data_IF_375000159326
#
_entry.id   IF_375000159326
#
_cell.length_a   1.000
_cell.length_b   1.000
_cell.length_c   1.000
_cell.angle_alpha   90.00
_cell.angle_beta   90.00
_cell.angle_gamma   90.00
#
_symmetry.space_group_name_H-M   'P 1'
#
loop_
_entity.id
_entity.type
_entity.pdbx_description
1 polymer ?
#
# COMPACT_ATOMS: atom_id res chain seq x y z
N UNK A 1 -12.36 23.10 -5.81
CA UNK A 1 -12.41 21.56 -4.41
C UNK A 1 -11.22 20.77 -4.59
N UNK A 2 -10.91 20.51 -6.01
CA UNK A 2 -10.31 18.74 -6.76
C UNK A 2 -8.76 19.29 -6.15
N UNK A 3 -7.81 19.88 -6.22
CA UNK A 3 -6.44 20.40 -6.18
C UNK A 3 -6.32 19.69 -4.49
N UNK A 4 -7.20 20.46 -4.18
CA UNK A 4 -6.91 20.16 -1.50
C UNK A 4 -7.05 18.60 -1.49
N UNK A 5 -7.80 18.24 -2.41
CA UNK A 5 -8.06 16.68 -2.33
C UNK A 5 -6.84 15.93 -2.65
N UNK A 6 -6.51 16.07 -3.85
CA UNK A 6 -5.55 15.41 -4.80
C UNK A 6 -4.54 15.37 -3.88
N UNK A 7 -3.55 16.80 -3.37
CA UNK A 7 -2.53 16.70 -2.17
C UNK A 7 -2.71 16.09 -0.96
N UNK A 8 -3.93 16.21 -0.54
CA UNK A 8 -3.86 15.12 0.79
C UNK A 8 -4.01 13.61 0.41
N UNK A 9 -4.82 13.15 -0.88
CA UNK A 9 -4.32 11.91 -0.95
C UNK A 9 -2.86 11.63 -1.72
N UNK A 10 -2.16 12.45 -2.72
CA UNK A 10 -0.39 12.15 -2.83
C UNK A 10 0.19 12.12 -1.68
N UNK A 11 0.03 13.30 -0.33
CA UNK A 11 0.31 12.85 0.76
C UNK A 11 0.02 11.42 2.07
N UNK A 12 -0.96 10.87 1.55
CA UNK A 12 -1.44 9.91 2.40
C UNK A 12 -0.39 8.67 1.54
N UNK A 13 -0.13 8.95 0.47
CA UNK A 13 0.73 7.61 -0.79
C UNK A 13 1.89 7.77 0.32
N UNK A 14 2.66 9.50 -0.01
CA UNK A 14 4.26 9.27 0.98
C UNK A 14 4.06 8.39 1.70
N UNK A 15 3.08 8.72 2.81
CA UNK A 15 3.36 8.40 4.20
C UNK A 15 3.27 6.45 4.21
N UNK A 16 2.12 6.51 3.13
CA UNK A 16 2.25 4.54 3.34
C UNK A 16 3.46 4.19 2.76
N UNK A 17 4.21 4.65 1.55
CA UNK A 17 5.23 4.49 1.10
C UNK A 17 6.07 4.08 1.96
N UNK A 18 6.61 5.13 3.08
CA UNK A 18 7.84 5.40 3.50
C UNK A 18 7.01 4.55 5.01
N UNK A 19 6.28 4.31 5.48
CA UNK A 19 5.72 3.22 6.50
C UNK A 19 6.04 1.41 5.94
N UNK A 20 5.86 1.55 4.53
CA UNK A 20 6.26 0.06 4.15
C UNK A 20 7.57 0.14 3.78
N UNK A 21 8.25 0.87 3.09
CA UNK A 21 9.67 0.53 3.05
C UNK A 21 10.54 0.60 4.62
N UNK A 22 10.25 1.76 5.28
CA UNK A 22 11.42 1.57 6.48
C UNK A 22 11.02 1.53 7.52
N UNK A 23 9.51 1.11 7.70
CA UNK A 23 9.37 0.22 9.29
C UNK A 23 9.00 -1.35 8.96
N UNK A 24 7.88 -1.80 7.90
CA UNK A 24 7.77 -2.97 7.33
C UNK A 24 8.77 -3.96 6.90
N UNK A 25 9.64 -2.84 5.97
CA UNK A 25 10.89 -3.06 5.30
C UNK A 25 10.60 -3.90 4.00
N UNK A 26 9.80 -3.30 3.29
CA UNK A 26 9.40 -3.82 1.84
C UNK A 26 10.42 -3.29 0.78
N UNK A 27 11.45 -3.83 -0.04
CA UNK A 27 12.14 -3.45 -0.54
C UNK A 27 11.94 -2.97 -2.08
N UNK A 28 10.68 -3.82 -2.45
CA UNK A 28 10.04 -3.72 -3.99
C UNK A 28 8.52 -2.85 -3.83
N UNK A 29 8.11 -1.84 -3.69
CA UNK A 29 7.47 -0.87 -3.91
C UNK A 29 6.98 -0.14 -5.29
N UNK A 30 5.60 -0.09 -5.73
CA UNK A 30 5.10 0.65 -7.27
C UNK A 30 4.14 1.37 -6.25
N UNK A 31 4.51 2.85 -6.55
CA UNK A 31 3.00 3.74 -5.93
C UNK A 31 2.13 3.99 -7.67
N UNK A 32 0.99 4.34 -7.13
CA UNK A 32 0.29 5.38 -8.62
C UNK A 32 -0.05 4.29 -10.05
N UNK A 33 -0.18 2.68 -9.69
CA UNK A 33 -0.22 1.77 -10.86
C UNK A 33 -1.81 1.78 -11.17
N UNK A 34 -1.59 2.16 -12.51
CA UNK A 34 -2.85 2.27 -13.26
C UNK A 34 -3.02 0.14 -13.98
N UNK A 35 -4.17 -0.22 -13.71
CA UNK A 35 -4.30 -1.46 -13.80
C UNK A 35 -5.34 -1.65 -15.07
N UNK A 36 -5.28 -2.10 -16.02
CA UNK A 36 -6.39 -2.16 -17.23
C UNK A 36 -7.45 -2.98 -16.86
N UNK A 37 -8.76 -2.37 -17.21
CA UNK A 37 -10.15 -3.20 -16.99
C UNK A 37 -10.55 -4.26 -18.12
N UNK A 38 -10.22 -5.13 -17.81
CA UNK A 38 -10.64 -6.73 -18.57
C UNK A 38 -11.84 -6.61 -18.40
N UNK A 39 -12.57 -6.22 -17.66
CA UNK A 39 -13.99 -6.76 -17.56
C UNK A 39 -14.87 -5.08 -17.39
N UNK A 40 -14.31 -4.40 -18.74
CA UNK A 40 -14.94 -3.51 -18.96
C UNK A 40 -16.62 -2.55 -18.45
N UNK A 41 -17.26 -3.55 -19.11
CA UNK A 41 -18.89 -3.49 -18.86
C UNK A 41 -19.38 -3.73 -17.48
N UNK A 42 -19.17 -4.58 -16.35
CA UNK A 42 -19.33 -5.49 -15.57
C UNK A 42 -18.57 -4.84 -14.33
N UNK A 43 -16.93 -3.90 -14.80
CA UNK A 43 -16.73 -2.54 -13.61
C UNK A 43 -17.07 -1.41 -13.53
N UNK A 44 -17.91 -1.16 -14.35
CA UNK A 44 -18.27 0.07 -14.60
C UNK A 44 -19.35 0.59 -13.64
N UNK A 45 -19.23 1.88 -13.42
CA UNK A 45 -20.64 2.65 -12.51
C UNK A 45 -21.57 3.29 -13.52
N UNK A 46 -21.09 3.98 -14.48
CA UNK A 46 -21.77 4.74 -15.31
C UNK A 46 -21.59 4.16 -17.16
N UNK A 47 -20.29 4.30 -17.15
CA UNK A 47 -20.15 4.23 -18.92
C UNK A 47 -18.28 2.77 -18.39
N UNK A 48 -18.17 2.32 -19.68
CA UNK A 48 -17.16 1.12 -19.84
C UNK A 48 -15.59 1.93 -19.20
N UNK A 49 -15.39 0.68 -18.00
CA UNK A 49 -14.21 1.59 -17.49
C UNK A 49 -13.39 0.86 -18.20
N UNK A 50 -11.87 1.78 -18.13
CA UNK A 50 -11.03 1.16 -19.13
C UNK A 50 -10.27 0.87 -17.71
N UNK A 51 -9.70 1.45 -16.69
CA UNK A 51 -8.63 1.58 -15.68
C UNK A 51 -9.13 1.47 -14.51
N UNK A 52 -8.49 0.62 -13.46
CA UNK A 52 -8.24 0.77 -12.15
C UNK A 52 -6.95 1.50 -11.73
N UNK A 53 -7.36 1.98 -10.43
CA UNK A 53 -5.98 2.07 -9.93
C UNK A 53 -5.45 1.83 -8.84
N UNK A 54 -4.61 1.31 -8.44
CA UNK A 54 -3.91 0.80 -7.54
C UNK A 54 -2.78 1.98 -6.98
N UNK A 55 -2.89 2.35 -5.61
CA UNK A 55 -2.40 3.36 -4.96
C UNK A 55 -0.59 2.96 -4.86
N UNK A 56 -0.90 1.64 -4.09
CA UNK A 56 0.60 0.51 -3.90
C UNK A 56 0.85 -0.99 -4.38
N UNK A 57 1.71 -1.49 -4.87
CA UNK A 57 1.57 -2.63 -5.29
C UNK A 57 3.43 -3.11 -4.54
N UNK A 58 3.18 -3.71 -3.88
CA UNK A 58 4.41 -4.47 -2.89
C UNK A 58 4.61 -6.10 -3.38
N UNK A 59 5.61 -6.37 -3.63
CA UNK A 59 5.87 -7.81 -4.11
C UNK A 59 7.42 -8.49 -3.20
N UNK A 60 7.10 -9.46 -2.64
CA UNK A 60 8.38 -9.76 -1.85
C UNK A 60 8.84 -11.35 -1.99
N UNK A 61 9.77 -12.12 -1.55
CA UNK A 61 9.32 -13.69 -1.36
C UNK A 61 9.27 -13.30 0.08
N UNK A 62 8.14 -14.23 0.27
CA UNK A 62 7.55 -14.63 1.64
C UNK A 62 8.59 -15.67 2.92
N UNK A 63 8.83 -14.76 4.08
CA UNK A 63 9.79 -15.05 4.29
C UNK A 63 9.38 -16.76 5.34
N UNK A 64 7.90 -16.78 5.46
CA UNK A 64 7.60 -17.68 6.31
C UNK A 64 6.73 -19.18 5.87
N UNK A 65 6.87 -18.92 4.17
CA UNK A 65 6.53 -19.78 3.41
C UNK A 65 7.41 -19.86 2.40
N UNK A 66 7.88 -21.34 2.04
CA UNK A 66 8.87 -21.58 0.95
C UNK A 66 8.32 -21.37 -0.02
N UNK A 67 9.29 -21.17 -1.06
CA UNK A 67 8.98 -20.29 -2.66
C UNK A 67 7.68 -20.22 -2.73
N UNK A 68 7.25 -19.11 -1.89
CA UNK A 68 5.92 -18.13 -2.40
C UNK A 68 6.50 -16.92 -2.53
N UNK A 69 5.96 -16.05 -3.48
CA UNK A 69 6.05 -14.61 -4.05
C UNK A 69 5.02 -14.06 -3.08
N UNK A 70 4.77 -13.16 -2.26
CA UNK A 70 3.63 -12.58 -1.53
C UNK A 70 4.10 -10.89 -2.58
N UNK A 71 2.05 -10.81 -3.14
CA UNK A 71 1.99 -9.50 -3.47
C UNK A 71 0.90 -8.96 -3.03
N UNK A 72 1.55 -7.67 -2.18
CA UNK A 72 0.31 -6.62 -2.15
C UNK A 72 0.13 -5.60 -2.69
N UNK A 73 -1.77 -5.85 -2.78
CA UNK A 73 -2.04 -4.56 -3.88
C UNK A 73 -3.00 -3.81 -2.50
N UNK A 74 -2.58 -2.46 -2.81
CA UNK A 74 -3.06 -1.89 -1.59
C UNK A 74 -3.40 -0.47 -1.96
N UNK A 75 -4.96 -0.13 -1.67
CA UNK A 75 -5.57 1.19 -1.71
C UNK A 75 -5.42 2.40 -0.26
N UNK A 76 -5.30 3.57 -0.83
CA UNK A 76 -4.86 4.44 0.67
C UNK A 76 -6.02 5.38 0.50
N UNK A 77 -6.91 5.20 1.35
CA UNK A 77 -7.76 6.49 2.12
C UNK A 77 -7.84 7.50 2.89
N UNK A 78 -7.35 8.23 2.33
CA UNK A 78 -6.90 9.71 3.36
C UNK A 78 -7.91 10.81 3.50
N UNK A 79 -8.34 11.22 4.68
CA UNK A 79 -9.15 12.48 4.92
C UNK A 79 -8.51 13.37 5.81
N UNK A 80 -8.48 14.37 5.91
CA UNK A 80 -7.85 15.63 6.65
C UNK A 80 -8.02 15.50 8.20
N UNK A 81 -9.35 15.93 8.16
CA UNK A 81 -9.85 16.29 9.20
C UNK A 81 -9.83 15.37 10.70
N UNK A 82 -11.03 13.94 10.40
CA UNK A 82 -11.31 12.87 10.63
C UNK A 82 -11.97 12.01 10.16
N UNK A 83 -12.17 10.36 10.88
CA UNK A 83 -12.55 9.53 10.20
C UNK A 83 -14.26 10.07 9.16
N UNK A 84 -14.76 9.53 8.30
CA UNK A 84 -16.06 9.56 7.74
C UNK A 84 -17.27 9.31 9.22
N UNK A 85 -18.50 9.67 9.52
CA UNK A 85 -19.48 9.55 10.22
C UNK A 85 -19.79 7.47 9.95
N UNK A 86 -20.29 7.50 10.91
CA UNK A 86 -20.23 6.17 10.67
C UNK A 86 -21.05 5.67 9.86
N UNK A 87 -21.93 6.78 9.87
CA UNK A 87 -23.50 6.77 8.78
C UNK A 87 -22.95 6.73 7.70
N UNK A 88 -21.73 7.39 7.31
CA UNK A 88 -21.24 7.40 5.55
C UNK A 88 -20.43 7.14 5.51
N UNK A 89 -19.82 6.25 6.64
CA UNK A 89 -18.10 5.22 6.48
C UNK A 89 -19.01 3.80 5.69
N UNK A 90 -19.47 2.72 6.32
CA UNK A 90 -20.05 1.50 5.67
C UNK A 90 -20.10 1.61 4.17
N UNK A 91 -20.69 2.74 3.89
CA UNK A 91 -20.97 2.26 2.55
C UNK A 91 -19.61 3.20 1.37
N UNK A 92 -19.39 3.71 2.10
CA UNK A 92 -17.89 4.33 1.69
C UNK A 92 -16.77 3.35 1.77
N UNK A 93 -16.53 1.96 2.74
CA UNK A 93 -16.11 1.34 2.82
C UNK A 93 -16.39 -0.11 1.83
N UNK A 94 -17.72 -0.28 1.97
CA UNK A 94 -17.58 -1.01 0.89
C UNK A 94 -17.75 -0.81 -0.54
N UNK A 95 -17.72 0.48 -0.56
CA UNK A 95 -17.30 1.00 -2.71
C UNK A 95 -15.48 1.14 -2.79
N UNK A 96 -15.02 1.48 -1.65
CA UNK A 96 -13.45 1.05 -1.70
C UNK A 96 -13.50 -0.27 -1.52
N UNK A 97 -13.61 -1.04 -0.53
CA UNK A 97 -13.60 -2.43 -0.89
C UNK A 97 -13.83 -3.14 -2.00
N UNK A 98 -15.20 -2.66 -2.84
CA UNK A 98 -15.30 -3.49 -4.10
C UNK A 98 -14.74 -3.02 -4.92
N UNK A 99 -14.08 -1.89 -5.18
CA UNK A 99 -12.99 -1.17 -5.79
C UNK A 99 -11.74 -2.28 -5.95
N UNK A 100 -11.25 -2.30 -5.20
CA UNK A 100 -9.98 -2.66 -4.44
C UNK A 100 -10.08 -4.37 -5.21
N UNK A 101 -11.48 -4.99 -5.35
CA UNK A 101 -11.55 -6.62 -5.20
C UNK A 101 -11.64 -6.60 -6.74
N UNK A 102 -12.29 -5.42 -7.22
CA UNK A 102 -12.14 -5.53 -8.48
C UNK A 102 -10.28 -4.95 -9.97
N UNK A 103 -9.69 -4.30 -8.97
CA UNK A 103 -8.63 -3.96 -9.47
C UNK A 103 -7.85 -5.16 -9.25
N UNK A 104 -7.55 -5.85 -8.23
CA UNK A 104 -7.16 -7.82 -8.28
C UNK A 104 -7.44 -8.31 -9.09
N UNK A 105 -8.83 -8.45 -9.51
CA UNK A 105 -9.37 -9.09 -10.62
C UNK A 105 -8.75 -9.24 -11.43
N UNK A 106 -8.63 -7.55 -12.00
CA UNK A 106 -8.00 -7.28 -13.40
C UNK A 106 -6.42 -7.57 -13.23
N UNK A 107 -5.51 -6.95 -12.30
CA UNK A 107 -4.16 -7.42 -12.12
C UNK A 107 -3.99 -8.64 -12.23
N UNK A 108 -4.93 -9.91 -12.00
CA UNK A 108 -4.53 -10.45 -12.04
C UNK A 108 -4.27 -11.23 -13.57
N UNK A 109 -4.90 -11.08 -14.75
CA UNK A 109 -4.69 -10.55 -15.68
C UNK A 109 -3.60 -9.66 -16.46
N UNK A 110 -3.52 -8.86 -15.94
CA UNK A 110 -2.83 -8.07 -16.29
C UNK A 110 -1.13 -7.87 -16.38
N UNK A 111 -0.58 -7.81 -17.78
CA UNK A 111 0.84 -8.37 -18.02
C UNK A 111 1.76 -7.94 -16.85
N UNK A 112 1.84 -7.26 -16.22
CA UNK A 112 2.35 -6.69 -14.73
C UNK A 112 2.40 -7.61 -14.01
N UNK A 113 1.19 -8.58 -13.67
CA UNK A 113 0.85 -9.76 -12.77
C UNK A 113 2.41 -10.54 -13.37
N UNK A 114 2.12 -11.13 -14.79
CA UNK A 114 3.30 -12.10 -15.17
C UNK A 114 4.60 -11.54 -14.84
N UNK A 115 4.83 -10.57 -15.14
CA UNK A 115 6.47 -9.81 -14.72
C UNK A 115 6.68 -9.84 -13.59
N UNK A 116 6.40 -9.70 -12.48
CA UNK A 116 6.20 -9.54 -11.25
C UNK A 116 6.38 -10.86 -10.76
N UNK A 117 5.99 -11.92 -11.18
CA UNK A 117 6.51 -13.71 -11.13
C UNK A 117 7.40 -13.82 -11.64
N UNK A 118 7.75 -13.71 -12.72
CA UNK A 118 8.62 -14.36 -13.85
C UNK A 118 10.19 -13.37 -12.92
N UNK A 119 10.43 -12.05 -12.13
CA UNK A 119 11.56 -11.43 -11.66
C UNK A 119 12.06 -12.29 -10.20
N UNK A 120 11.47 -13.45 -9.50
CA UNK A 120 11.87 -14.02 -8.58
C UNK A 120 11.98 -15.39 -8.97
N UNK A 121 13.37 -16.11 -9.05
CA UNK A 121 13.45 -17.43 -9.84
C UNK A 121 13.30 -18.30 -8.60
N UNK A 122 12.69 -18.90 -8.54
CA UNK A 122 12.13 -20.55 -7.52
C UNK A 122 11.20 -20.17 -6.61
N UNK A 123 9.84 -19.43 -7.61
CA UNK A 123 8.86 -19.53 -6.96
C UNK A 123 8.19 -20.06 -7.63
N UNK A 124 7.01 -20.86 -6.74
CA UNK A 124 6.55 -21.96 -7.52
C UNK A 124 4.73 -21.47 -7.28
N UNK A 125 4.17 -20.05 -6.29
CA UNK A 125 3.20 -19.72 -6.10
C UNK A 125 3.47 -18.48 -5.84
N UNK A 126 2.28 -17.51 -6.18
CA UNK A 126 1.93 -16.04 -5.80
C UNK A 126 1.00 -16.15 -4.80
N UNK A 127 0.77 -15.61 -3.81
CA UNK A 127 0.05 -15.14 -3.43
C UNK A 127 0.09 -13.73 -2.92
N UNK A 128 -1.72 -13.34 -3.19
CA UNK A 128 -1.89 -11.66 -3.50
C UNK A 128 -2.91 -11.29 -2.33
N UNK A 129 -2.37 -10.66 -1.35
CA UNK A 129 -3.09 -9.73 -0.23
C UNK A 129 -3.42 -8.52 -0.30
N UNK A 130 -4.81 -8.02 -0.11
CA UNK A 130 -5.02 -6.76 -0.43
C UNK A 130 -5.75 -6.53 0.85
N UNK A 131 -4.91 -4.87 0.83
CA UNK A 131 -4.86 -3.89 1.81
C UNK A 131 -5.67 -2.75 1.87
N UNK A 132 -6.61 -2.42 2.63
CA UNK A 132 -7.14 -0.67 2.44
C UNK A 132 -6.50 -0.11 3.56
N UNK A 133 -5.74 0.87 3.17
CA UNK A 133 -5.48 1.92 4.61
C UNK A 133 -6.42 3.23 4.51
N UNK A 134 -6.85 3.30 5.91
CA UNK A 134 -7.73 4.25 5.80
C UNK A 134 -6.84 5.35 7.16
N UNK A 135 -7.26 6.33 7.17
CA UNK A 135 -6.10 6.93 7.89
C UNK A 135 -6.52 8.68 7.56
N UNK A 136 -6.24 9.19 8.53
CA UNK A 136 -6.30 10.88 8.81
C UNK A 136 -5.01 11.45 9.02
N UNK A 137 -5.19 12.96 8.71
CA UNK A 137 -3.67 13.46 8.41
C UNK A 137 -3.02 13.41 10.09
N UNK A 138 -3.82 13.59 11.26
CA UNK A 138 -3.67 14.34 12.51
C UNK A 138 -2.83 12.75 13.41
N UNK A 139 -3.52 11.64 13.03
CA UNK A 139 -3.04 10.41 13.58
C UNK A 139 -1.56 9.91 12.29
N UNK A 140 -1.81 10.17 11.38
CA UNK A 140 -0.70 9.61 10.81
C UNK A 140 0.65 10.48 11.31
N UNK A 141 0.46 11.92 11.38
CA UNK A 141 1.49 12.31 11.84
C UNK A 141 2.27 12.27 13.17
N UNK A 142 1.02 11.56 13.93
CA UNK A 142 1.83 10.96 15.10
C UNK A 142 2.64 9.43 15.48
N UNK A 143 1.81 8.81 14.55
CA UNK A 143 2.33 7.67 13.69
C UNK A 143 4.41 7.77 13.50
N UNK A 144 4.23 8.84 12.47
CA UNK A 144 5.44 9.13 12.19
C UNK A 144 6.11 9.84 12.78
N UNK A 145 5.72 10.88 13.67
CA UNK A 145 6.73 11.24 14.79
C UNK A 145 7.24 10.00 15.80
N UNK A 146 6.16 9.16 16.24
CA UNK A 146 6.85 8.42 17.03
C UNK A 146 7.72 7.49 16.19
N UNK A 147 7.51 6.92 15.41
CA UNK A 147 8.71 6.15 14.72
C UNK A 147 9.98 7.07 14.17
N UNK A 148 9.83 8.41 14.17
CA UNK A 148 11.50 9.42 14.19
C UNK A 148 12.03 9.27 15.34
N UNK A 149 11.38 9.00 16.30
CA UNK A 149 11.48 9.29 17.83
C UNK A 149 12.49 7.92 18.07
N UNK A 150 11.74 6.92 17.78
CA UNK A 150 12.18 5.51 17.77
C UNK A 150 13.36 5.07 17.34
N UNK A 151 13.49 5.75 15.75
CA UNK A 151 15.12 5.38 15.05
C UNK A 151 15.89 6.44 15.73
N UNK A 152 15.70 7.28 16.21
CA UNK A 152 16.60 7.88 16.87
C UNK A 152 17.33 7.44 18.20
N UNK A 153 16.70 7.09 18.76
CA UNK A 153 16.86 6.28 20.03
C UNK A 153 17.73 4.96 19.76
N UNK A 154 17.17 3.95 18.67
CA UNK A 154 18.16 3.14 18.15
C UNK A 154 19.33 3.39 18.06
N UNK A 155 19.56 4.62 16.68
CA UNK A 155 20.90 4.99 16.85
C UNK A 155 21.55 5.54 17.54
N UNK A 156 21.32 5.89 18.95
CA UNK A 156 21.66 6.54 19.68
C UNK A 156 22.48 5.01 21.03
N UNK A 157 21.66 4.16 20.65
CA UNK A 157 22.28 2.91 21.41
C UNK A 157 23.00 2.44 20.76
N UNK A 158 23.02 2.13 19.51
CA UNK A 158 24.10 2.02 18.11
C UNK A 158 25.22 2.38 18.67
N UNK A 159 25.39 3.69 19.18
CA UNK A 159 26.78 4.33 18.99
C UNK A 159 26.86 4.32 20.42
N UNK A 160 26.24 3.90 21.34
CA UNK A 160 26.61 3.88 22.65
C UNK A 160 27.65 2.36 22.98
N UNK A 161 26.79 1.36 22.35
CA UNK A 161 27.29 -0.20 22.25
C UNK A 161 28.94 -0.17 21.47
N UNK A 162 28.77 0.70 20.20
CA UNK A 162 29.82 0.87 19.51
C UNK A 162 31.31 1.35 20.32
N UNK A 163 31.01 1.99 21.44
CA UNK A 163 31.85 2.93 22.12
C UNK A 163 32.47 2.11 23.62
N UNK A 164 31.83 1.22 23.81
CA UNK A 164 32.12 0.37 24.78
C UNK A 164 32.86 -0.90 24.26
N UNK A 165 32.57 -0.83 22.94
CA UNK A 165 33.82 -2.22 22.29
C UNK A 165 34.64 -2.26 22.02
N UNK A 166 35.05 -0.84 21.99
CA UNK A 166 36.44 -0.14 21.69
C UNK A 166 36.99 -0.62 22.96
N UNK A 167 36.93 -0.81 24.16
CA UNK A 167 38.28 -1.13 25.33
C UNK A 167 37.99 -2.26 25.16
#
# INVERSE_FOLDING_TARGET
>A
MGEKSKRSGEHGEEIIEKFLRDIIGYDTIQTGVEIDCVYKKKHSKTENRQTHGADVIIYSKNNLKDDNLEIGIASIKHTKDRYPALTTFESKFHEYFKELVFTINCFKKNPLSSKINLKKRKVLKAQIIQVLFFGYQTEIKKMMNGTSEIKSQIKSLQLKMKLLIKY
#
